data_IF_103280302560
#
_entry.id   IF_103280302560
#
_cell.length_a   1.000
_cell.length_b   1.000
_cell.length_c   1.000
_cell.angle_alpha   90.00
_cell.angle_beta   90.00
_cell.angle_gamma   90.00
#
_symmetry.space_group_name_H-M   'P 1'
#
loop_
_entity.id
_entity.type
_entity.pdbx_description
1 polymer ?
#
# COMPACT_ATOMS: atom_id res chain seq x y z
N UNK A 1 -5.98 -82.16 -15.49
CA UNK A 1 -6.98 -81.32 -15.64
C UNK A 1 -6.74 -80.12 -14.36
N UNK A 2 -6.72 -79.14 -15.32
CA UNK A 2 -6.28 -77.89 -14.66
C UNK A 2 -6.14 -77.27 -12.91
N UNK A 3 -4.80 -77.02 -12.65
CA UNK A 3 -5.21 -76.86 -11.44
C UNK A 3 -5.11 -75.12 -11.81
N UNK A 4 -6.45 -74.33 -11.29
CA UNK A 4 -6.25 -72.88 -11.03
C UNK A 4 -5.85 -72.09 -9.82
N UNK A 5 -4.47 -71.05 -9.88
CA UNK A 5 -3.74 -70.49 -9.00
C UNK A 5 -4.54 -69.56 -8.78
N UNK A 6 -5.42 -68.38 -7.77
CA UNK A 6 -6.00 -67.14 -7.43
C UNK A 6 -4.38 -66.19 -8.03
N UNK A 7 -4.88 -65.08 -9.21
CA UNK A 7 -3.72 -64.64 -9.28
C UNK A 7 -4.12 -63.16 -7.54
N UNK A 8 -3.04 -62.98 -7.08
CA UNK A 8 -3.34 -62.36 -6.18
C UNK A 8 -2.81 -60.76 -6.27
N UNK A 9 -3.47 -60.15 -7.17
CA UNK A 9 -3.20 -58.83 -7.84
C UNK A 9 -3.16 -57.55 -6.66
N UNK A 10 -1.34 -57.25 -6.31
CA UNK A 10 -0.57 -56.80 -5.06
C UNK A 10 -1.19 -55.48 -5.56
N UNK A 11 -2.16 -54.50 -5.39
CA UNK A 11 -1.95 -52.84 -5.51
C UNK A 11 -1.37 -52.47 -4.38
N UNK A 12 0.11 -52.30 -5.07
CA UNK A 12 0.80 -50.67 -4.37
C UNK A 12 0.42 -49.51 -4.62
N UNK A 13 0.54 -49.58 -3.22
CA UNK A 13 -0.13 -47.97 -3.08
C UNK A 13 1.02 -47.10 -3.79
N UNK A 14 0.85 -46.72 -4.48
CA UNK A 14 1.93 -45.63 -5.34
C UNK A 14 1.81 -44.20 -4.00
N UNK A 15 3.37 -44.68 -3.31
CA UNK A 15 3.59 -43.68 -2.43
C UNK A 15 3.82 -42.29 -3.48
N UNK A 16 2.69 -41.34 -3.99
CA UNK A 16 2.33 -40.39 -3.78
C UNK A 16 3.47 -39.29 -3.03
N UNK A 17 5.11 -38.96 -3.13
CA UNK A 17 5.35 -38.05 -2.51
C UNK A 17 5.30 -36.88 -2.92
N UNK A 18 4.06 -36.74 -2.14
CA UNK A 18 3.93 -34.89 -2.13
C UNK A 18 5.39 -34.14 -2.23
N UNK A 19 5.71 -33.69 -2.94
CA UNK A 19 6.70 -32.94 -3.10
C UNK A 19 6.53 -31.80 -2.67
N UNK A 20 6.92 -31.30 -1.37
CA UNK A 20 6.25 -29.63 -0.53
C UNK A 20 7.70 -28.99 -0.94
N UNK A 21 6.89 -27.66 -1.92
CA UNK A 21 7.32 -26.55 -2.55
C UNK A 21 7.57 -25.31 -1.28
N UNK A 22 8.31 -25.03 -0.60
CA UNK A 22 7.98 -24.05 -0.17
C UNK A 22 8.87 -22.32 -1.10
N UNK A 23 8.12 -21.62 -0.66
CA UNK A 23 8.95 -20.24 -1.25
C UNK A 23 9.27 -18.87 -0.16
N UNK A 24 10.29 -18.85 0.06
CA UNK A 24 10.97 -18.28 1.18
C UNK A 24 11.30 -16.97 0.41
N UNK A 25 11.20 -15.59 1.57
CA UNK A 25 11.40 -14.42 0.37
C UNK A 25 10.61 -13.91 -0.77
N UNK A 26 9.13 -13.80 -0.47
CA UNK A 26 8.45 -13.18 -1.65
C UNK A 26 8.29 -11.47 -1.23
N UNK A 27 7.85 -11.18 -2.38
CA UNK A 27 7.63 -9.92 -2.28
C UNK A 27 6.44 -8.88 -3.58
N UNK A 28 5.08 -9.36 -3.13
CA UNK A 28 3.81 -8.94 -3.98
C UNK A 28 3.63 -7.97 -4.37
N UNK A 29 3.42 -7.14 -5.29
CA UNK A 29 3.10 -5.88 -5.73
C UNK A 29 2.17 -5.35 -6.79
N UNK A 30 1.26 -4.93 -6.36
CA UNK A 30 -0.35 -4.54 -7.64
C UNK A 30 -0.08 -3.05 -7.30
N UNK A 31 0.43 -2.22 -8.58
CA UNK A 31 0.07 -1.09 -8.58
C UNK A 31 -1.53 -0.79 -9.18
N UNK A 32 -2.36 -0.40 -8.07
CA UNK A 32 -3.87 0.17 -8.40
C UNK A 32 -3.79 1.30 -9.77
N UNK A 33 -2.81 2.60 -9.05
CA UNK A 33 -3.07 3.79 -9.20
C UNK A 33 -1.99 4.37 -9.78
N UNK A 34 -2.00 5.33 -10.75
CA UNK A 34 -0.73 6.09 -10.87
C UNK A 34 -1.07 7.86 -10.87
N UNK A 35 -0.93 8.20 -10.39
CA UNK A 35 -0.76 9.99 -10.23
C UNK A 35 0.12 10.48 -10.64
N UNK A 36 0.86 11.76 -12.14
CA UNK A 36 1.97 12.10 -11.77
C UNK A 36 3.18 11.34 -11.41
N UNK A 37 4.39 11.70 -10.35
CA UNK A 37 4.86 10.42 -9.94
C UNK A 37 4.91 9.84 -8.90
N UNK A 38 3.63 9.61 -8.28
CA UNK A 38 2.74 8.74 -7.11
C UNK A 38 1.98 7.85 -7.87
N UNK A 39 2.47 6.21 -7.19
CA UNK A 39 1.65 5.18 -7.11
C UNK A 39 1.29 4.74 -6.02
N UNK A 40 -0.08 4.83 -5.90
CA UNK A 40 -0.76 3.91 -4.95
C UNK A 40 -0.38 2.44 -5.19
N UNK A 41 -0.11 1.60 -4.34
CA UNK A 41 0.30 0.24 -4.36
C UNK A 41 -0.30 -0.25 -3.00
N UNK A 42 -0.80 -1.81 -3.75
CA UNK A 42 -0.95 -3.38 -2.53
C UNK A 42 0.75 -3.84 -3.03
N UNK A 43 0.75 -4.25 -1.29
CA UNK A 43 2.24 -4.54 -1.09
C UNK A 43 1.81 -6.03 -0.02
N UNK A 44 2.75 -7.11 -0.18
CA UNK A 44 2.26 -8.41 0.55
C UNK A 44 4.00 -8.79 0.51
N UNK A 45 4.41 -9.07 2.03
CA UNK A 45 5.23 -9.72 1.74
C UNK A 45 5.01 -10.81 2.44
N UNK A 46 6.27 -11.33 3.75
CA UNK A 46 5.80 -12.30 4.08
C UNK A 46 5.81 -12.12 5.57
N UNK A 47 5.53 -10.82 6.23
CA UNK A 47 5.30 -10.88 7.47
C UNK A 47 3.98 -9.40 7.49
N UNK A 48 3.84 -9.09 6.74
CA UNK A 48 2.10 -8.43 6.00
C UNK A 48 2.23 -8.18 5.37
N UNK A 49 0.81 -7.49 4.93
CA UNK A 49 0.28 -6.99 4.13
C UNK A 49 -0.25 -4.74 4.24
N UNK A 50 -0.03 -4.53 3.13
CA UNK A 50 0.20 -3.58 3.42
C UNK A 50 -0.33 -2.37 2.33
N UNK A 51 -0.92 -1.04 2.72
CA UNK A 51 -1.13 -0.02 1.31
C UNK A 51 0.56 0.26 1.45
N UNK A 52 0.95 1.14 0.33
CA UNK A 52 2.09 2.15 0.15
C UNK A 52 1.98 3.05 -1.50
N UNK A 53 2.02 4.28 -0.56
CA UNK A 53 1.86 5.65 -1.32
C UNK A 53 3.34 5.84 -1.55
N UNK A 54 3.89 5.51 -2.73
CA UNK A 54 5.05 5.56 -3.71
C UNK A 54 5.54 6.55 -4.37
N UNK A 55 6.53 7.23 -4.03
CA UNK A 55 7.17 8.70 -4.99
C UNK A 55 8.22 8.29 -5.54
N UNK A 56 8.43 8.34 -7.11
CA UNK A 56 9.41 8.10 -7.66
C UNK A 56 10.27 9.40 -8.04
N UNK A 57 11.27 10.25 -7.26
CA UNK A 57 11.75 11.45 -8.17
C UNK A 57 13.25 10.53 -8.64
N UNK A 58 13.35 10.87 -9.91
CA UNK A 58 14.55 10.16 -10.58
C UNK A 58 14.87 8.84 -9.89
N UNK A 59 16.46 9.10 -9.30
CA UNK A 59 16.85 7.54 -8.67
C UNK A 59 16.81 7.19 -7.62
N UNK A 60 15.60 8.61 -6.54
CA UNK A 60 15.37 8.70 -4.84
C UNK A 60 14.19 8.21 -5.19
N UNK A 61 13.62 7.24 -4.23
CA UNK A 61 12.25 6.94 -4.00
C UNK A 61 12.10 6.86 -2.97
N UNK A 62 10.58 7.39 -2.59
CA UNK A 62 10.07 7.78 -0.79
C UNK A 62 8.43 6.81 -1.07
N UNK A 63 8.59 6.25 0.39
CA UNK A 63 7.19 5.72 0.05
C UNK A 63 6.41 5.64 1.54
N UNK A 64 5.37 5.74 2.04
CA UNK A 64 4.31 6.08 3.16
C UNK A 64 3.68 4.78 2.87
N UNK A 65 4.48 3.97 4.09
CA UNK A 65 3.85 2.27 4.01
C UNK A 65 2.53 2.42 5.26
N UNK A 66 1.61 1.91 5.43
CA UNK A 66 0.64 2.27 6.05
C UNK A 66 -0.18 0.77 6.25
N UNK A 67 -0.49 0.14 6.93
CA UNK A 67 -1.54 -0.48 7.79
C UNK A 67 -2.66 -0.18 6.67
N UNK A 68 -3.96 -0.92 5.83
CA UNK A 68 -4.71 -1.12 6.06
C UNK A 68 -6.01 0.12 6.84
N UNK A 69 -6.19 0.16 7.96
CA UNK A 69 -6.84 1.04 8.72
C UNK A 69 -6.26 2.52 8.98
N UNK A 70 -5.10 2.55 8.77
CA UNK A 70 -4.18 4.10 8.98
C UNK A 70 -4.27 4.64 7.32
N UNK A 71 -4.35 3.97 6.51
CA UNK A 71 -4.48 4.40 5.04
C UNK A 71 -6.05 5.24 5.20
N UNK A 72 -6.48 4.37 5.06
CA UNK A 72 -8.34 4.94 5.17
C UNK A 72 -8.12 6.49 5.97
N UNK A 73 -7.83 6.47 7.17
CA UNK A 73 -7.73 7.70 7.75
C UNK A 73 -6.73 8.75 7.28
N UNK A 74 -5.81 8.19 6.82
CA UNK A 74 -4.92 9.43 5.91
C UNK A 74 -5.52 9.83 4.36
N UNK A 75 -6.50 8.70 4.13
CA UNK A 75 -7.41 8.76 2.76
C UNK A 75 -8.67 10.28 3.67
N UNK A 76 -8.94 9.94 4.57
CA UNK A 76 -9.89 10.80 5.31
C UNK A 76 -9.74 12.19 5.26
N UNK A 77 -8.01 12.22 5.71
CA UNK A 77 -7.49 13.63 5.91
C UNK A 77 -7.14 14.16 4.72
N UNK A 78 -6.88 13.37 3.72
CA UNK A 78 -7.22 14.36 1.90
C UNK A 78 -7.99 14.62 1.83
N UNK A 79 -9.26 14.30 1.99
CA UNK A 79 -10.50 14.60 1.30
C UNK A 79 -10.42 16.33 1.45
N UNK A 80 -9.68 16.89 2.55
CA UNK A 80 -9.56 18.28 2.53
C UNK A 80 -8.60 18.95 1.97
N UNK A 81 -7.98 18.42 1.12
CA UNK A 81 -6.82 18.79 0.68
C UNK A 81 -7.46 20.24 -0.68
N UNK A 82 -8.59 20.00 -1.02
CA UNK A 82 -9.11 20.95 -1.93
C UNK A 82 -9.61 22.31 -1.15
N UNK A 83 -9.86 22.36 0.03
CA UNK A 83 -10.71 23.05 1.28
C UNK A 83 -10.07 23.95 1.13
N UNK A 84 -8.47 23.36 1.71
CA UNK A 84 -7.27 23.79 2.57
C UNK A 84 -6.40 24.49 1.48
N UNK A 85 -6.41 24.42 0.00
CA UNK A 85 -5.93 24.52 -0.54
C UNK A 85 -6.60 26.44 -1.17
N UNK A 86 -7.18 26.47 -0.97
CA UNK A 86 -8.51 27.13 -1.75
C UNK A 86 -8.55 28.06 -0.16
N UNK A 87 -8.12 28.07 1.00
CA UNK A 87 -8.25 28.43 2.23
C UNK A 87 -6.59 29.51 2.16
N UNK A 88 -5.48 28.49 1.66
CA UNK A 88 -4.02 29.11 1.91
C UNK A 88 -3.80 29.77 0.40
N UNK A 89 -4.61 29.71 -0.34
CA UNK A 89 -3.97 30.42 -2.03
C UNK A 89 -4.19 31.73 -1.28
N UNK A 90 -3.26 32.77 -1.93
CA UNK A 90 -2.76 33.80 -1.74
C UNK A 90 -1.69 34.18 -0.67
N UNK A 91 -1.22 33.65 0.35
CA UNK A 91 -0.79 33.30 1.32
C UNK A 91 0.40 34.09 1.14
N UNK A 92 0.87 35.13 1.23
CA UNK A 92 2.18 35.42 1.55
C UNK A 92 3.48 35.32 1.92
N UNK A 93 2.99 33.68 2.97
CA UNK A 93 4.30 33.70 4.01
C UNK A 93 4.36 31.83 3.80
N UNK A 94 4.94 30.82 4.59
CA UNK A 94 4.79 29.83 4.82
C UNK A 94 3.74 29.65 5.69
N UNK A 95 2.46 28.64 5.07
CA UNK A 95 1.46 28.45 6.07
C UNK A 95 1.26 26.63 6.10
N UNK A 96 0.76 25.95 7.29
CA UNK A 96 0.70 24.68 7.30
C UNK A 96 -0.37 24.67 8.27
N UNK A 97 -1.36 23.32 8.07
CA UNK A 97 -2.10 22.87 8.38
C UNK A 97 -2.03 21.45 8.81
N UNK A 98 -2.11 20.72 9.98
CA UNK A 98 -1.78 19.17 10.03
C UNK A 98 -2.83 18.80 10.46
N UNK A 99 -3.37 17.43 10.04
CA UNK A 99 -4.25 16.44 10.83
C UNK A 99 -3.58 15.11 11.01
N UNK A 100 -4.00 14.68 12.78
CA UNK A 100 -3.31 13.34 12.52
C UNK A 100 -4.45 12.19 12.27
N UNK A 101 -3.81 11.32 11.86
CA UNK A 101 -4.44 10.01 11.40
C UNK A 101 -3.79 8.73 11.40
N UNK A 102 -4.40 8.15 12.35
CA UNK A 102 -3.64 6.98 13.22
C UNK A 102 -2.26 7.57 13.51
N UNK A 103 -1.33 6.03 13.12
CA UNK A 103 -0.20 6.47 13.18
C UNK A 103 0.61 7.66 12.27
N UNK A 104 -0.08 8.18 11.43
CA UNK A 104 0.47 9.18 10.40
C UNK A 104 -0.12 10.62 10.64
N UNK A 105 0.52 11.77 9.66
CA UNK A 105 0.10 13.02 10.30
C UNK A 105 0.04 13.38 8.95
N UNK A 106 -0.77 14.23 8.62
CA UNK A 106 -1.23 14.81 6.78
C UNK A 106 -0.74 15.81 7.54
N UNK A 107 -0.02 17.02 6.43
CA UNK A 107 -0.03 17.90 6.99
C UNK A 107 0.40 18.57 5.46
N UNK A 108 -0.70 20.17 5.04
CA UNK A 108 -1.29 20.69 4.08
C UNK A 108 -0.42 21.97 4.28
N UNK A 109 0.95 22.50 3.23
CA UNK A 109 1.91 23.36 3.06
C UNK A 109 1.84 24.01 1.89
N UNK A 110 1.40 25.42 2.21
CA UNK A 110 2.42 26.48 1.29
C UNK A 110 3.38 27.40 1.34
N UNK A 111 4.17 27.30 0.74
CA UNK A 111 5.02 28.54 1.10
C UNK A 111 5.19 29.34 -0.73
N UNK A 112 5.95 30.43 -0.74
CA UNK A 112 6.44 30.77 -1.97
C UNK A 112 7.18 30.19 -2.63
N UNK A 113 7.81 29.29 -2.35
CA UNK A 113 9.48 28.48 -2.99
C UNK A 113 8.57 27.77 -3.62
N UNK A 114 8.00 26.41 -3.21
CA UNK A 114 7.70 25.30 -3.45
C UNK A 114 5.88 24.93 -3.79
N UNK A 115 5.14 26.07 -3.64
CA UNK A 115 4.00 26.37 -3.71
C UNK A 115 3.06 25.41 -2.83
N UNK A 116 1.87 24.95 -2.87
CA UNK A 116 0.82 24.30 -1.77
C UNK A 116 1.12 22.39 -2.11
N UNK A 117 1.50 21.70 -1.15
CA UNK A 117 2.14 20.39 -1.07
C UNK A 117 1.59 19.57 -0.16
N UNK A 118 0.75 18.47 -0.05
CA UNK A 118 0.66 17.48 1.55
C UNK A 118 1.49 16.35 1.10
N UNK A 119 2.07 16.54 3.09
CA UNK A 119 2.91 15.81 2.97
C UNK A 119 2.24 14.44 4.16
N UNK A 120 2.32 13.08 3.58
CA UNK A 120 1.87 12.62 4.71
C UNK A 120 3.54 11.70 5.26
N UNK A 121 3.69 11.80 6.67
CA UNK A 121 4.59 11.43 7.55
C UNK A 121 3.77 10.42 8.42
N UNK A 122 4.99 9.29 9.13
CA UNK A 122 4.76 8.91 9.92
C UNK A 122 4.95 9.22 11.63
N UNK A 123 4.12 9.19 12.24
CA UNK A 123 4.15 9.82 13.78
C UNK A 123 5.21 8.85 15.25
N UNK A 124 6.20 9.01 14.37
CA UNK A 124 7.11 8.30 15.02
C UNK A 124 8.85 9.50 14.94
N UNK A 125 9.41 9.27 16.08
CA UNK A 125 10.38 10.06 16.35
C UNK A 125 11.65 9.75 15.46
N UNK A 126 11.77 8.98 14.87
CA UNK A 126 12.63 8.14 13.93
C UNK A 126 12.31 8.13 12.59
N UNK A 127 11.12 8.47 12.47
CA UNK A 127 10.90 7.96 10.43
C UNK A 127 11.32 9.74 10.07
N UNK A 128 12.21 9.33 9.08
CA UNK A 128 12.36 10.09 7.71
C UNK A 128 11.80 9.65 6.25
N UNK A 129 10.94 8.54 6.79
CA UNK A 129 9.36 8.53 5.32
C UNK A 129 8.42 9.27 5.38
N UNK A 130 8.52 10.16 4.87
CA UNK A 130 7.73 11.27 4.55
C UNK A 130 7.38 11.29 3.10
N UNK A 131 6.33 11.34 2.56
CA UNK A 131 5.38 11.71 1.08
C UNK A 131 5.04 12.49 0.62
N UNK A 132 5.91 13.60 -0.01
CA UNK A 132 5.40 14.88 -0.33
C UNK A 132 4.53 14.85 -1.92
N UNK A 133 3.40 14.89 -1.39
CA UNK A 133 2.37 14.91 -3.02
C UNK A 133 2.72 16.30 -3.56
N UNK A 134 1.75 16.72 -4.48
CA UNK A 134 1.28 18.35 -5.06
C UNK A 134 -0.12 17.98 -4.81
N UNK A 135 -0.80 18.78 -4.71
CA UNK A 135 -2.67 18.93 -4.83
C UNK A 135 -3.38 17.96 -5.27
N UNK A 136 -3.13 17.70 -6.96
CA UNK A 136 -3.31 16.89 -8.14
C UNK A 136 -3.41 15.51 -7.39
N UNK A 137 -1.80 15.08 -6.84
CA UNK A 137 -1.53 13.46 -6.68
C UNK A 137 -2.63 13.39 -5.13
N UNK A 138 -2.39 14.36 -4.04
CA UNK A 138 -3.23 14.25 -2.68
C UNK A 138 -5.04 13.35 -3.41
N UNK A 139 -5.51 14.52 -4.44
CA UNK A 139 -6.74 14.18 -4.47
C UNK A 139 -7.23 12.95 -4.99
N UNK A 140 -6.10 12.98 -6.43
CA UNK A 140 -6.14 11.82 -7.17
C UNK A 140 -6.05 10.20 -6.31
N UNK A 141 -4.99 10.38 -5.25
CA UNK A 141 -4.76 9.30 -4.52
C UNK A 141 -6.12 9.14 -3.35
N UNK A 142 -6.79 10.21 -2.94
CA UNK A 142 -7.79 10.17 -1.84
C UNK A 142 -8.78 8.74 -1.79
N UNK A 143 -9.50 8.78 -3.11
CA UNK A 143 -10.53 7.31 -3.71
C UNK A 143 -10.08 6.02 -3.23
N UNK A 144 -8.58 5.73 -3.54
CA UNK A 144 -7.74 4.76 -3.05
C UNK A 144 -7.34 4.23 -1.88
N UNK A 145 -7.05 5.27 -0.98
CA UNK A 145 -7.10 5.00 0.19
C UNK A 145 -8.09 5.50 1.06
N UNK A 146 -9.44 5.36 0.27
CA UNK A 146 -10.38 5.39 1.67
C UNK A 146 -10.69 3.25 1.09
N UNK A 147 -10.19 2.58 -0.24
CA UNK A 147 -10.99 1.48 -0.56
C UNK A 147 -9.65 0.60 -0.05
N UNK A 148 -8.57 1.23 0.87
CA UNK A 148 -7.47 0.38 1.16
C UNK A 148 -7.57 -0.98 1.65
N UNK A 149 -8.81 -0.90 2.49
CA UNK A 149 -9.03 -2.03 3.43
C UNK A 149 -9.85 -3.05 2.00
N UNK A 150 -10.36 -2.97 1.26
CA UNK A 150 -11.31 -3.73 0.18
C UNK A 150 -10.14 -3.99 -0.82
N UNK A 151 -8.75 -3.04 -1.02
CA UNK A 151 -7.81 -3.85 -1.98
C UNK A 151 -6.87 -4.83 -1.69
N UNK A 152 -6.86 -4.69 -0.04
CA UNK A 152 -6.12 -5.36 0.96
C UNK A 152 -6.50 -7.42 0.82
N UNK A 153 -8.42 -7.07 1.48
CA UNK A 153 -9.05 -8.16 0.99
C UNK A 153 -8.97 -9.06 -0.07
N UNK A 154 -9.11 -8.09 -1.25
CA UNK A 154 -9.07 -8.56 -2.60
C UNK A 154 -7.89 -9.63 -2.67
N UNK A 155 -6.75 -8.65 -2.45
CA UNK A 155 -5.17 -9.79 -2.68
C UNK A 155 -4.91 -10.64 -1.36
N UNK A 156 -5.52 -10.78 -0.66
CA UNK A 156 -5.25 -11.62 0.39
C UNK A 156 -6.44 -12.75 -0.38
N UNK A 157 -7.42 -12.74 -0.72
CA UNK A 157 -7.97 -13.41 -1.69
C UNK A 157 -7.73 -14.13 -2.18
N UNK A 158 -7.22 -13.80 -3.11
CA UNK A 158 -6.33 -14.16 -4.44
C UNK A 158 -5.06 -14.99 -4.35
N UNK A 159 -4.24 -14.52 -3.27
CA UNK A 159 -3.08 -15.11 -3.08
C UNK A 159 -3.52 -15.96 -2.24
N UNK A 160 -3.95 -16.71 -1.30
CA UNK A 160 -4.12 -18.27 -0.79
C UNK A 160 -2.86 -19.24 -0.48
N UNK A 161 -2.02 -18.48 0.49
CA UNK A 161 -0.92 -19.26 0.84
C UNK A 161 -1.28 -20.61 2.15
#
# INVERSE_FOLDING_TARGET
MKISAPLLLLILPALVTAQEFSMDNYLFRWSVKRVGNTEYRVMKNEELSYINVYRTNGLVSVAARMPGPDAVLVGEALARTQEVFDAQQGSSGNVAESVDAGNFRVTFRTSPFVGFTVIIQENSNTSTNAVTLSREEAIGMQPELLRANEYLEFMESKLNF
#
